data_IF_328892565696
#
_entry.id   IF_328892565696
#
_cell.length_a   1.000
_cell.length_b   1.000
_cell.length_c   1.000
_cell.angle_alpha   90.00
_cell.angle_beta   90.00
_cell.angle_gamma   90.00
#
_symmetry.space_group_name_H-M   'P 1'
#
loop_
_entity.id
_entity.type
_entity.pdbx_description
1 polymer ?
#
# COMPACT_ATOMS: atom_id res chain seq x y z
N UNK A 1 -11.77 -11.74 9.27
CA UNK A 1 -10.52 -11.50 10.36
C UNK A 1 -10.25 -10.39 9.98
N UNK A 2 -9.56 -9.28 10.14
CA UNK A 2 -9.31 -7.64 9.62
C UNK A 2 -7.47 -7.69 10.49
N UNK A 3 -6.89 -7.65 9.34
CA UNK A 3 -4.87 -7.33 9.77
C UNK A 3 -5.09 -5.89 9.48
N UNK A 4 -3.85 -5.40 10.49
CA UNK A 4 -3.19 -4.32 10.77
C UNK A 4 -1.80 -4.54 9.83
N UNK A 5 -1.23 -3.46 8.92
CA UNK A 5 -0.49 -3.96 8.75
C UNK A 5 0.49 -2.18 8.90
N UNK A 6 1.95 -1.97 8.90
CA UNK A 6 2.20 -1.02 9.50
C UNK A 6 3.04 -0.47 7.76
N UNK A 7 2.92 0.82 7.63
CA UNK A 7 2.92 0.99 6.36
C UNK A 7 4.19 2.08 7.24
N UNK A 8 5.50 2.16 6.37
CA UNK A 8 6.21 3.56 6.41
C UNK A 8 6.27 4.50 5.31
N UNK A 9 5.63 5.79 5.33
CA UNK A 9 5.45 6.80 3.88
C UNK A 9 6.31 7.56 4.03
N UNK A 10 6.89 8.62 3.08
CA UNK A 10 7.11 9.57 2.72
C UNK A 10 5.51 10.47 2.42
N UNK A 11 4.87 10.21 2.29
CA UNK A 11 3.44 11.13 1.86
C UNK A 11 3.33 11.95 3.19
N UNK A 12 2.44 13.03 2.93
CA UNK A 12 1.81 13.20 3.99
C UNK A 12 0.58 13.05 4.16
N UNK A 13 -0.36 11.81 4.55
CA UNK A 13 -1.32 10.91 5.29
C UNK A 13 -2.14 11.37 6.34
N UNK A 14 -1.81 12.71 6.46
CA UNK A 14 -2.28 13.10 8.03
C UNK A 14 -3.88 13.86 7.54
N UNK A 15 -3.96 14.03 6.45
CA UNK A 15 -5.07 14.50 5.94
C UNK A 15 -6.64 13.39 6.15
N UNK A 16 -5.76 12.51 5.89
CA UNK A 16 -6.78 11.25 5.52
C UNK A 16 -7.03 10.68 6.86
N UNK A 17 -8.16 10.50 6.73
CA UNK A 17 -8.84 9.57 8.28
C UNK A 17 -8.37 8.16 8.08
N UNK A 18 -7.77 7.12 9.00
CA UNK A 18 -7.84 5.80 8.86
C UNK A 18 -8.87 4.82 7.97
N UNK A 19 -10.15 4.99 7.86
CA UNK A 19 -11.35 4.35 7.06
C UNK A 19 -11.01 5.10 5.92
N UNK A 20 -10.53 6.23 5.43
CA UNK A 20 -10.15 6.98 3.85
C UNK A 20 -9.25 6.45 3.79
N UNK A 21 -8.07 5.98 4.34
CA UNK A 21 -6.78 4.91 3.69
C UNK A 21 -6.90 3.41 3.50
N UNK A 22 -8.16 3.07 4.45
CA UNK A 22 -8.42 1.92 4.58
C UNK A 22 -9.27 1.80 2.74
N UNK A 23 -10.31 2.53 2.82
CA UNK A 23 -11.27 2.68 1.29
C UNK A 23 -10.35 2.43 0.47
N UNK A 24 -9.13 3.84 0.44
CA UNK A 24 -9.05 3.99 -1.02
C UNK A 24 -7.62 2.64 -1.76
N UNK A 25 -6.63 2.25 -0.41
CA UNK A 25 -6.13 0.83 -0.64
C UNK A 25 -7.17 -0.22 -1.02
N UNK A 26 -8.35 -0.78 -0.51
CA UNK A 26 -9.12 -1.54 -0.61
C UNK A 26 -9.80 -1.32 -2.52
N UNK A 27 -10.38 -0.08 -2.43
CA UNK A 27 -10.72 -0.26 -3.57
C UNK A 27 -10.10 0.03 -4.66
N UNK A 28 -8.31 0.61 -4.70
CA UNK A 28 -7.23 0.24 -5.48
C UNK A 28 -6.60 -0.98 -5.73
N UNK A 29 -7.08 -1.83 -4.80
CA UNK A 29 -6.75 -3.17 -4.76
C UNK A 29 -7.52 -3.81 -5.62
N UNK A 30 -9.10 -3.94 -4.87
CA UNK A 30 -10.11 -4.47 -5.96
C UNK A 30 -10.31 -4.41 -7.44
N UNK A 31 -9.56 -2.91 -7.60
CA UNK A 31 -9.42 -2.26 -9.20
C UNK A 31 -8.69 -2.70 -9.87
N UNK A 32 -7.86 -3.30 -9.28
CA UNK A 32 -6.66 -3.81 -10.66
C UNK A 32 -6.54 -5.10 -10.44
N UNK A 33 -5.84 -6.02 -11.37
CA UNK A 33 -5.79 -7.14 -11.75
C UNK A 33 -4.37 -7.80 -10.89
N UNK A 34 -3.96 -8.36 -10.64
CA UNK A 34 -2.77 -9.16 -10.06
C UNK A 34 -1.54 -8.54 -11.38
N UNK A 35 -1.73 -9.19 -12.12
CA UNK A 35 -0.55 -7.76 -13.04
C UNK A 35 -0.35 -6.63 -12.70
N UNK A 36 -1.33 -5.52 -12.98
CA UNK A 36 -1.28 -4.17 -12.41
C UNK A 36 -1.04 -4.12 -11.06
N UNK A 37 -1.33 -4.97 -9.91
CA UNK A 37 -0.75 -4.94 -8.57
C UNK A 37 1.34 -5.05 -8.62
N UNK A 38 1.30 -6.13 -9.63
CA UNK A 38 3.13 -6.66 -9.41
C UNK A 38 3.64 -5.64 -10.53
N UNK A 39 2.75 -4.71 -11.63
CA UNK A 39 3.72 -3.64 -12.27
C UNK A 39 3.73 -2.45 -11.02
N UNK A 40 2.19 -1.96 -10.40
CA UNK A 40 2.62 -0.80 -9.51
C UNK A 40 3.74 -1.35 -8.44
N UNK A 41 4.26 -2.84 -7.75
CA UNK A 41 5.25 -3.12 -7.03
C UNK A 41 6.61 -3.16 -7.70
N UNK A 42 6.75 -3.00 -9.19
CA UNK A 42 7.82 -3.08 -10.07
C UNK A 42 8.34 -1.95 -9.89
N UNK A 43 8.00 -1.20 -10.15
CA UNK A 43 8.12 0.43 -10.56
C UNK A 43 8.97 1.20 -9.98
N UNK A 44 10.30 0.21 -9.48
CA UNK A 44 10.89 0.67 -7.94
C UNK A 44 12.23 1.59 -8.86
N UNK A 45 11.67 2.86 -9.15
CA UNK A 45 12.04 4.32 -9.39
C UNK A 45 13.03 4.98 -8.23
N UNK A 46 12.51 4.97 -6.86
CA UNK A 46 13.29 5.50 -5.94
C UNK A 46 14.32 4.78 -5.32
N UNK A 47 15.31 4.95 -5.91
CA UNK A 47 16.89 4.47 -5.08
C UNK A 47 17.12 4.89 -3.83
N UNK A 48 16.30 5.92 -3.48
CA UNK A 48 16.45 6.67 -2.40
C UNK A 48 15.14 6.96 -1.36
N UNK A 49 14.91 6.10 -0.85
CA UNK A 49 13.69 6.75 0.28
C UNK A 49 14.33 7.89 0.96
N UNK A 50 13.34 8.82 0.94
CA UNK A 50 13.25 10.26 1.71
C UNK A 50 13.76 10.08 3.14
N UNK A 51 14.34 10.89 3.88
CA UNK A 51 14.57 10.29 4.96
C UNK A 51 13.34 10.85 6.30
N UNK A 52 12.53 11.05 5.84
CA UNK A 52 11.11 11.33 6.71
C UNK A 52 9.99 10.50 6.96
N UNK A 53 10.12 9.03 6.80
CA UNK A 53 9.42 8.31 7.01
C UNK A 53 8.82 8.16 7.97
N UNK A 54 7.35 8.39 7.93
CA UNK A 54 6.47 8.31 9.26
C UNK A 54 5.62 7.33 8.90
N UNK A 55 5.70 6.22 10.37
CA UNK A 55 4.72 5.03 10.61
C UNK A 55 3.60 5.41 10.48
N UNK A 56 2.07 4.20 9.73
CA UNK A 56 1.19 4.54 9.73
C UNK A 56 0.27 3.09 9.31
N UNK A 57 -0.28 3.17 10.48
CA UNK A 57 -1.24 1.70 10.75
C UNK A 57 -2.91 1.75 9.00
N UNK A 58 -2.43 0.92 8.54
CA UNK A 58 -3.84 0.68 7.22
C UNK A 58 -4.34 -0.68 8.21
N UNK A 59 -5.73 -0.69 8.10
CA UNK A 59 -6.47 -1.93 8.48
C UNK A 59 -6.87 -2.68 6.84
N UNK A 60 -6.37 -3.73 6.98
CA UNK A 60 -7.16 -4.21 5.33
C UNK A 60 -7.94 -5.22 5.96
N UNK A 61 -8.91 -5.71 5.18
CA UNK A 61 -9.92 -6.31 4.95
C UNK A 61 -9.25 -8.03 4.90
N UNK A 62 -9.78 -9.30 5.19
CA UNK A 62 -9.05 -10.42 5.07
C UNK A 62 -8.82 -10.66 3.72
N UNK A 63 -9.93 -10.58 3.05
CA UNK A 63 -9.31 -10.37 1.21
C UNK A 63 -8.29 -9.50 0.24
N UNK A 64 -7.99 -8.86 1.11
CA UNK A 64 -7.54 -7.93 0.52
C UNK A 64 -5.70 -8.50 0.79
N UNK A 65 -5.75 -8.28 2.14
CA UNK A 65 -4.70 -8.90 2.35
C UNK A 65 -4.01 -9.99 2.23
N UNK A 66 -4.88 -11.36 1.92
CA UNK A 66 -4.39 -12.49 1.02
C UNK A 66 -4.00 -11.78 0.12
N UNK A 67 -4.66 -11.70 -0.71
CA UNK A 67 -4.23 -11.22 -2.43
C UNK A 67 -3.17 -10.15 -2.37
N UNK A 68 -2.77 -9.78 -1.44
CA UNK A 68 -1.34 -8.70 -1.36
C UNK A 68 -0.29 -9.84 -1.32
N UNK A 69 -0.60 -10.57 -0.03
CA UNK A 69 0.30 -11.56 0.74
C UNK A 69 0.59 -13.00 -0.61
N UNK A 70 -0.55 -13.06 -1.03
CA UNK A 70 -0.02 -14.47 -2.64
C UNK A 70 0.95 -13.30 -3.83
N UNK A 71 0.85 -12.29 -3.73
CA UNK A 71 1.42 -11.67 -4.99
C UNK A 71 2.78 -11.56 -3.91
N UNK A 72 3.01 -11.26 -2.94
CA UNK A 72 4.36 -10.62 -2.14
C UNK A 72 5.55 -11.95 -2.95
N UNK A 73 6.41 -11.21 -4.03
CA UNK A 73 7.56 -12.17 -4.41
C UNK A 73 9.09 -11.60 -3.68
N UNK A 74 9.89 -12.16 -3.97
CA UNK A 74 11.26 -12.21 -3.68
C UNK A 74 11.70 -10.46 -3.88
N UNK A 75 10.93 -9.66 -4.37
CA UNK A 75 11.57 -8.43 -4.66
C UNK A 75 10.62 -7.55 -4.64
N UNK A 76 9.64 -7.26 -3.68
CA UNK A 76 8.81 -6.19 -3.11
C UNK A 76 8.09 -6.80 -1.71
N UNK A 77 7.57 -5.65 -0.78
CA UNK A 77 6.99 -5.85 0.31
C UNK A 77 5.19 -5.48 0.16
N UNK A 78 4.79 -6.25 1.01
CA UNK A 78 3.37 -5.37 0.70
C UNK A 78 3.24 -4.43 2.10
N UNK A 79 3.89 -3.83 2.41
CA UNK A 79 4.03 -2.93 2.75
C UNK A 79 4.37 -1.38 1.89
N UNK A 80 5.50 -1.60 0.79
CA UNK A 80 5.75 -0.89 -0.24
C UNK A 80 4.79 -0.46 -1.23
N UNK A 81 3.93 -1.40 -1.38
CA UNK A 81 3.01 -2.01 -2.65
C UNK A 81 1.61 -1.00 -1.60
N UNK A 82 1.31 -1.17 -0.36
CA UNK A 82 0.32 -0.26 0.09
C UNK A 82 0.81 1.20 0.03
N UNK A 83 2.01 1.77 0.24
CA UNK A 83 2.77 2.68 0.44
C UNK A 83 2.26 3.59 -0.92
N UNK A 84 2.88 2.81 -2.10
CA UNK A 84 2.32 3.53 -3.19
C UNK A 84 1.20 3.41 -3.76
N UNK A 85 0.00 2.45 -3.07
CA UNK A 85 -1.49 2.33 -3.60
C UNK A 85 -1.71 4.04 -2.98
N UNK A 86 -1.42 4.55 -1.87
CA UNK A 86 -1.69 5.28 -0.77
C UNK A 86 -0.74 6.52 -2.07
N UNK A 87 0.09 6.81 -2.13
CA UNK A 87 0.95 7.74 -3.21
C UNK A 87 -0.36 7.98 -4.40
N UNK A 88 -0.54 7.01 -5.00
CA UNK A 88 -1.65 7.04 -6.49
C UNK A 88 -2.97 7.91 -5.91
N UNK A 89 -3.67 7.31 -4.77
CA UNK A 89 -4.58 7.65 -4.39
C UNK A 89 -5.01 9.15 -3.79
N UNK A 90 -3.69 9.58 -3.33
CA UNK A 90 -3.58 11.11 -3.21
C UNK A 90 -3.58 11.86 -4.52
N UNK A 91 -3.94 12.92 -4.90
CA UNK A 91 -4.09 13.62 -5.52
C UNK A 91 -2.57 14.32 -5.91
#
# INVERSE_FOLDING_TARGET
>A
MRGSIIVRTEHDCAGLSPEARTAAVTQKVRSLSDAGLQEMARRREKQHPGRRLRPMSVTLPADVLERLQQLQGVQWSVSALVDRILASANL
#
